data_IF_272675527580
#
_entry.id   IF_272675527580
#
_cell.length_a   1.000
_cell.length_b   1.000
_cell.length_c   1.000
_cell.angle_alpha   90.00
_cell.angle_beta   90.00
_cell.angle_gamma   90.00
#
_symmetry.space_group_name_H-M   'P 1'
#
loop_
_entity.id
_entity.type
_entity.pdbx_description
1 polymer ?
#
# COMPACT_ATOMS: atom_id res chain seq x y z
N UNK A 1 -16.49 40.06 -19.76
CA UNK A 1 -16.09 38.83 -18.13
C UNK A 1 -15.56 37.55 -19.76
N UNK A 2 -14.39 37.16 -19.60
CA UNK A 2 -14.28 36.23 -20.45
C UNK A 2 -14.19 34.91 -19.47
N UNK A 3 -14.99 34.14 -19.08
CA UNK A 3 -14.64 32.25 -19.01
C UNK A 3 -13.66 32.46 -19.02
N UNK A 4 -12.74 31.89 -18.20
CA UNK A 4 -11.30 30.83 -18.07
C UNK A 4 -12.10 29.57 -18.32
N UNK A 5 -12.07 28.74 -19.81
CA UNK A 5 -12.05 27.58 -20.11
C UNK A 5 -10.85 27.15 -19.13
N UNK A 6 -11.37 25.63 -18.63
CA UNK A 6 -10.20 24.79 -18.03
C UNK A 6 -9.27 24.13 -18.84
N UNK A 7 -8.14 23.52 -18.65
CA UNK A 7 -6.88 23.36 -19.62
C UNK A 7 -7.20 22.30 -19.93
N UNK A 8 -7.34 21.63 -21.03
CA UNK A 8 -7.78 20.45 -22.05
C UNK A 8 -6.47 19.98 -22.14
N UNK A 9 -5.23 20.76 -22.07
CA UNK A 9 -3.45 19.81 -22.30
C UNK A 9 -3.33 19.60 -20.99
N UNK A 10 -3.77 18.82 -19.40
CA UNK A 10 -3.71 17.96 -18.63
C UNK A 10 -4.32 16.34 -19.37
N UNK A 11 -4.89 15.85 -20.05
CA UNK A 11 -5.74 15.24 -20.49
C UNK A 11 -4.90 14.78 -21.98
N UNK A 12 -4.43 15.50 -22.65
CA UNK A 12 -3.49 15.01 -23.43
C UNK A 12 -2.40 14.32 -23.47
N UNK A 13 -1.44 15.02 -22.09
CA UNK A 13 -0.34 14.36 -21.91
C UNK A 13 -0.26 12.51 -21.45
N UNK A 14 -1.46 11.84 -20.99
CA UNK A 14 -1.86 10.98 -20.50
C UNK A 14 -2.00 9.91 -21.73
N UNK A 15 -2.43 10.54 -22.79
CA UNK A 15 -2.87 9.95 -24.34
C UNK A 15 -1.44 9.52 -24.65
N UNK A 16 -0.19 10.05 -24.62
CA UNK A 16 0.76 9.66 -24.92
C UNK A 16 2.04 9.10 -24.52
N UNK A 17 1.67 8.39 -22.98
CA UNK A 17 2.41 7.77 -22.82
C UNK A 17 2.79 6.43 -23.58
N UNK A 18 4.28 5.77 -24.17
CA UNK A 18 4.74 5.08 -24.46
C UNK A 18 4.00 3.45 -23.51
N UNK A 19 4.03 2.62 -24.69
CA UNK A 19 3.67 1.20 -23.60
C UNK A 19 4.46 0.67 -22.43
N UNK A 20 5.47 1.24 -22.71
CA UNK A 20 6.70 1.02 -21.57
C UNK A 20 6.07 2.07 -20.40
N UNK A 21 5.55 3.38 -20.73
CA UNK A 21 5.70 4.32 -19.62
C UNK A 21 4.25 4.05 -18.60
N UNK A 22 3.34 3.26 -19.81
CA UNK A 22 2.09 2.79 -18.91
C UNK A 22 2.28 1.81 -17.77
N UNK A 23 3.11 0.60 -18.62
CA UNK A 23 3.53 -0.47 -17.65
C UNK A 23 4.21 0.31 -16.16
N UNK A 24 5.19 1.28 -16.54
CA UNK A 24 6.21 1.47 -15.45
C UNK A 24 4.97 2.26 -14.04
N UNK A 25 3.99 3.32 -15.06
CA UNK A 25 3.16 4.27 -13.85
C UNK A 25 2.28 2.95 -13.13
N UNK A 26 2.05 2.01 -13.76
CA UNK A 26 1.49 0.35 -12.76
C UNK A 26 1.89 0.40 -12.24
N UNK A 27 3.28 -0.20 -12.28
CA UNK A 27 4.17 -1.06 -11.60
C UNK A 27 4.68 -0.11 -10.68
N UNK A 28 4.79 1.04 -10.79
CA UNK A 28 5.05 2.48 -9.49
C UNK A 28 3.42 2.75 -8.27
N UNK A 29 2.32 2.43 -9.02
CA UNK A 29 0.86 2.63 -8.62
C UNK A 29 0.78 1.57 -7.41
N UNK A 30 1.19 -0.26 -8.11
CA UNK A 30 1.41 -1.24 -7.09
C UNK A 30 2.22 -1.21 -6.16
N UNK A 31 3.28 -0.56 -6.62
CA UNK A 31 4.60 -0.60 -5.16
C UNK A 31 4.36 0.83 -4.63
N UNK A 32 3.76 1.62 -4.60
CA UNK A 32 2.78 2.35 -3.33
C UNK A 32 1.78 2.14 -2.57
N UNK A 33 0.75 1.53 -3.34
CA UNK A 33 0.27 0.45 -2.39
C UNK A 33 0.47 -0.28 -2.28
N UNK A 34 1.41 -1.15 -1.84
CA UNK A 34 2.19 -2.35 -1.48
C UNK A 34 3.04 -1.62 0.04
N UNK A 35 3.99 -0.34 -0.44
CA UNK A 35 4.11 0.08 0.49
C UNK A 35 3.14 1.26 1.49
N UNK A 36 2.32 1.28 1.08
CA UNK A 36 1.17 2.02 2.14
C UNK A 36 0.74 0.67 2.88
N UNK A 37 0.50 -0.36 2.43
CA UNK A 37 0.35 -1.57 2.98
C UNK A 37 0.84 -1.92 4.28
N UNK A 38 2.30 -2.09 4.07
CA UNK A 38 3.80 -2.51 4.67
C UNK A 38 3.73 -0.95 5.86
N UNK A 39 3.48 0.54 5.40
CA UNK A 39 3.65 0.89 6.40
C UNK A 39 2.42 0.83 7.67
N UNK A 40 1.44 0.85 7.19
CA UNK A 40 0.22 0.26 7.90
C UNK A 40 0.29 -1.04 8.88
N UNK A 41 1.22 -2.02 8.27
CA UNK A 41 1.07 -3.03 8.80
C UNK A 41 2.48 -2.93 9.92
N UNK A 42 3.31 -2.58 9.60
CA UNK A 42 4.35 -2.03 10.84
C UNK A 42 3.87 -1.33 11.74
N UNK A 43 3.31 -0.07 11.40
CA UNK A 43 2.38 0.89 12.26
C UNK A 43 1.36 0.22 13.16
N UNK A 44 0.82 -0.91 13.14
CA UNK A 44 -0.19 -2.17 14.16
C UNK A 44 0.66 -2.62 14.80
N UNK A 45 1.42 -3.41 13.78
CA UNK A 45 2.57 -4.23 15.04
C UNK A 45 3.34 -3.30 16.14
N UNK A 46 4.21 -2.11 15.87
CA UNK A 46 4.07 -1.31 16.97
C UNK A 46 3.51 -0.98 17.80
N UNK A 47 1.86 -0.49 17.30
CA UNK A 47 0.83 -0.52 18.54
C UNK A 47 0.61 -1.55 19.43
N UNK A 48 0.60 -2.69 18.40
CA UNK A 48 0.08 -3.87 19.30
C UNK A 48 1.34 -4.69 20.50
N UNK A 49 2.11 -4.64 19.76
CA UNK A 49 3.73 -5.10 20.44
C UNK A 49 3.83 -3.66 22.27
N UNK A 50 3.50 -2.52 21.52
CA UNK A 50 3.94 -1.52 22.48
C UNK A 50 2.23 -1.46 23.80
N UNK A 51 1.12 -2.12 23.46
CA UNK A 51 0.09 -1.78 23.85
C UNK A 51 0.48 -3.28 24.85
N UNK A 52 -0.20 -2.90 26.39
CA UNK A 52 -0.01 -4.05 27.41
C UNK A 52 -1.61 -4.68 27.32
N UNK A 53 -2.53 -3.80 26.52
CA UNK A 53 -3.92 -4.57 26.57
C UNK A 53 -3.86 -5.26 25.13
N UNK A 54 -3.19 -5.34 24.32
CA UNK A 54 -3.25 -6.72 22.98
C UNK A 54 -2.64 -7.28 23.68
N UNK A 55 -1.62 -7.75 24.32
CA UNK A 55 -0.90 -8.90 25.42
C UNK A 55 -0.20 -9.72 24.16
N UNK A 56 0.08 -8.68 23.27
CA UNK A 56 1.42 -9.39 21.78
C UNK A 56 2.31 -10.05 22.61
N UNK A 57 3.16 -8.78 23.52
CA UNK A 57 4.65 -8.77 23.40
C UNK A 57 4.67 -10.54 24.31
N UNK A 58 3.56 -10.26 25.78
CA UNK A 58 3.88 -11.67 26.38
C UNK A 58 4.14 -12.74 25.69
N UNK A 59 2.83 -12.73 24.96
CA UNK A 59 2.62 -13.59 23.63
C UNK A 59 3.42 -14.35 23.03
N UNK A 60 4.27 -12.99 22.35
CA UNK A 60 5.36 -13.94 21.73
C UNK A 60 6.49 -14.01 22.49
N UNK A 61 7.04 -13.37 23.70
CA UNK A 61 7.96 -13.85 24.35
C UNK A 61 7.84 -16.04 24.91
N UNK A 62 6.42 -16.10 25.18
CA UNK A 62 5.99 -17.49 25.39
C UNK A 62 6.73 -18.39 24.55
N UNK A 63 6.63 -17.62 23.01
CA UNK A 63 7.26 -18.79 22.21
C UNK A 63 8.44 -18.86 21.72
N UNK A 64 9.45 -20.00 21.53
CA UNK A 64 10.56 -20.59 21.95
C UNK A 64 10.98 -19.77 20.53
N UNK A 65 10.25 -19.23 19.44
CA UNK A 65 10.94 -19.06 18.15
C UNK A 65 10.72 -17.86 17.43
N UNK A 66 9.41 -17.31 18.20
CA UNK A 66 8.95 -16.20 17.36
C UNK A 66 9.58 -14.93 18.37
N UNK A 67 10.40 -14.28 17.12
CA UNK A 67 10.72 -12.71 17.40
C UNK A 67 9.88 -11.87 17.08
N UNK A 68 10.15 -10.96 17.83
CA UNK A 68 9.37 -9.56 17.66
C UNK A 68 9.56 -9.06 16.37
N UNK A 69 10.53 -8.95 15.68
CA UNK A 69 10.64 -9.06 14.57
C UNK A 69 9.62 -9.92 13.58
N UNK A 70 9.74 -10.80 13.40
CA UNK A 70 8.96 -12.10 12.72
C UNK A 70 7.79 -11.71 12.85
N UNK A 71 6.86 -10.96 13.97
CA UNK A 71 5.85 -10.66 13.58
C UNK A 71 5.18 -9.59 13.23
N UNK A 72 6.20 -8.55 13.36
CA UNK A 72 6.15 -7.11 12.35
C UNK A 72 6.55 -7.15 11.08
N UNK A 73 7.07 -8.02 10.96
CA UNK A 73 7.35 -8.63 9.16
C UNK A 73 6.51 -9.30 8.65
N UNK A 74 5.60 -10.26 9.35
CA UNK A 74 4.58 -11.17 8.84
C UNK A 74 3.16 -9.66 8.78
N UNK A 75 2.97 -9.14 9.52
CA UNK A 75 1.90 -7.94 9.63
C UNK A 75 1.98 -6.72 8.54
N UNK A 76 3.81 -5.95 8.34
CA UNK A 76 3.84 -5.72 7.05
C UNK A 76 3.64 -6.35 5.89
N UNK A 77 3.74 -7.55 5.91
CA UNK A 77 3.51 -8.43 4.63
C UNK A 77 2.39 -8.21 4.14
N UNK A 78 1.51 -8.84 5.37
CA UNK A 78 0.12 -8.94 5.24
C UNK A 78 -0.57 -7.94 4.68
N UNK A 79 -0.67 -6.91 5.55
CA UNK A 79 -1.36 -5.33 5.53
C UNK A 79 -0.72 -4.94 4.15
N UNK A 80 0.90 -5.47 2.98
CA UNK A 80 0.92 -5.12 1.65
C UNK A 80 0.19 -6.00 0.89
N UNK A 81 0.25 -7.41 1.17
CA UNK A 81 -0.38 -7.69 0.13
C UNK A 81 -2.22 -7.57 -0.03
N UNK A 82 -3.02 -7.00 1.09
CA UNK A 82 -3.94 -6.52 0.76
C UNK A 82 -4.44 -5.39 0.34
N UNK A 83 -3.48 -4.44 0.75
CA UNK A 83 -3.26 -3.24 -0.06
C UNK A 83 -3.29 -3.27 -1.96
N UNK A 84 -1.97 -4.29 -2.10
CA UNK A 84 -1.69 -4.26 -3.40
C UNK A 84 -3.16 -4.83 -4.00
N UNK A 85 -3.60 -6.20 -3.22
CA UNK A 85 -4.54 -6.62 -4.09
C UNK A 85 -6.06 -5.16 -4.07
N UNK A 86 -6.28 -4.28 -3.37
CA UNK A 86 -7.15 -3.98 -3.19
C UNK A 86 -7.14 -2.40 -4.15
N UNK A 87 -5.36 -1.95 -4.62
CA UNK A 87 -4.88 -1.28 -5.43
C UNK A 87 -5.14 -1.64 -6.93
N UNK A 88 -5.31 -3.06 -7.19
CA UNK A 88 -5.03 -3.53 -8.32
C UNK A 88 -6.63 -3.75 -8.85
N UNK A 89 -7.57 -4.04 -8.06
CA UNK A 89 -8.91 -4.54 -8.27
C UNK A 89 -9.59 -2.84 -7.99
N UNK A 90 -8.94 -1.93 -7.73
CA UNK A 90 -9.80 -0.82 -7.97
C UNK A 90 -9.38 -0.26 -9.06
N UNK A 91 -7.71 -0.14 -9.56
CA UNK A 91 -7.76 -0.14 -11.18
C UNK A 91 -8.12 -0.73 -12.00
N UNK A 92 -8.20 -2.26 -12.05
CA UNK A 92 -9.16 -3.25 -12.88
C UNK A 92 -10.68 -2.56 -13.19
N UNK A 93 -11.25 -1.74 -12.63
CA UNK A 93 -12.54 -1.11 -11.97
C UNK A 93 -12.38 0.13 -12.94
N UNK A 94 -11.22 1.06 -12.36
CA UNK A 94 -11.21 2.34 -13.41
C UNK A 94 -11.13 2.21 -15.10
N UNK A 95 -10.47 1.02 -15.72
CA UNK A 95 -10.37 0.97 -16.98
C UNK A 95 -11.83 -0.16 -17.58
N UNK A 96 -12.58 -0.31 -17.02
CA UNK A 96 -13.84 -1.09 -17.71
C UNK A 96 -15.13 0.09 -17.62
#
# INVERSE_FOLDING_TARGET
MRGKKPPARAFETIRKLTPTGRMLSRLAATASHAMMGAAIGLGFAFVATRSPHFGVTPALLGLPAFRLFDFALTSAVGFAIVATLTGLAMGDAEES
#
